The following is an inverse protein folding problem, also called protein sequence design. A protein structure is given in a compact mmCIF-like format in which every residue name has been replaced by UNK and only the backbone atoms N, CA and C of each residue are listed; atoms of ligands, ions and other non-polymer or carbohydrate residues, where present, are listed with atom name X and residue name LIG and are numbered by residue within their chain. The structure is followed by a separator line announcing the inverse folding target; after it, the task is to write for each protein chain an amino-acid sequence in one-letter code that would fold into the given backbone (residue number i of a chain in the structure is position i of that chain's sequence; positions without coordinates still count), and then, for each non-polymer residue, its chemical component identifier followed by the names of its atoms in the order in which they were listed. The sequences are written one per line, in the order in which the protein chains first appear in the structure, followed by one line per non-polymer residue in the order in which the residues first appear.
data_IF_343081723666
#
_entry.id   IF_343081723666
#
_cell.length_a   1.000
_cell.length_b   1.000
_cell.length_c   1.000
_cell.angle_alpha   90.00
_cell.angle_beta   90.00
_cell.angle_gamma   90.00
#
_symmetry.space_group_name_H-M   'P 1'
#
loop_
_entity.id
_entity.type
_entity.pdbx_description
1 polymer ?
#
# COMPACT_ATOMS: atom_id res chain seq x y z
N UNK A 1 15.39 38.94 -156.52
CA UNK A 1 15.37 40.49 -156.67
C UNK A 1 14.06 40.99 -156.11
N UNK A 2 13.71 42.28 -155.48
CA UNK A 2 14.49 43.36 -155.12
C UNK A 2 13.55 43.99 -154.59
N UNK A 3 13.44 44.76 -153.48
CA UNK A 3 13.39 46.55 -152.99
C UNK A 3 11.96 46.97 -152.68
N UNK A 4 11.96 47.12 -151.37
CA UNK A 4 10.83 48.27 -151.12
C UNK A 4 9.54 48.62 -151.47
N UNK A 5 8.58 49.69 -150.44
CA UNK A 5 8.95 50.22 -148.68
C UNK A 5 7.58 50.01 -148.39
N UNK A 6 7.38 50.21 -147.35
CA UNK A 6 6.59 51.51 -146.23
C UNK A 6 5.10 51.37 -146.10
N UNK A 7 4.80 51.71 -144.36
CA UNK A 7 3.65 52.22 -143.80
C UNK A 7 3.35 53.74 -144.01
N UNK A 8 2.20 54.66 -143.39
CA UNK A 8 1.77 54.12 -142.14
C UNK A 8 -0.29 54.24 -142.10
N UNK A 9 -0.34 54.27 -141.00
CA UNK A 9 -1.26 54.94 -140.02
C UNK A 9 -2.02 56.01 -140.02
N UNK A 10 -3.46 56.35 -139.89
CA UNK A 10 -3.94 56.15 -138.45
C UNK A 10 -5.91 56.10 -138.24
N UNK A 11 -6.21 55.53 -137.19
CA UNK A 11 -7.60 56.05 -136.47
C UNK A 11 -8.83 56.55 -137.05
N UNK A 12 -9.74 55.74 -136.41
CA UNK A 12 -10.85 56.17 -136.04
C UNK A 12 -11.74 55.39 -135.00
N UNK A 13 -12.75 56.42 -134.48
CA UNK A 13 -13.35 55.87 -133.01
C UNK A 13 -14.81 55.33 -133.21
N UNK A 14 -14.46 54.53 -132.10
CA UNK A 14 -15.85 53.98 -131.46
C UNK A 14 -17.31 53.99 -131.61
N UNK A 15 -18.18 53.41 -131.44
CA UNK A 15 -19.46 53.20 -131.03
C UNK A 15 -19.88 51.68 -130.46
N UNK A 16 -20.03 51.69 -128.94
CA UNK A 16 -21.39 50.69 -128.88
C UNK A 16 -22.03 50.73 -128.88
N UNK A 17 -23.08 49.75 -129.90
CA UNK A 17 -23.99 49.36 -129.42
C UNK A 17 -24.68 48.82 -128.24
N UNK A 18 -25.57 49.16 -127.59
CA UNK A 18 -25.67 48.46 -126.13
C UNK A 18 -27.19 47.62 -126.63
N UNK A 19 -27.06 46.45 -126.55
CA UNK A 19 -27.69 45.25 -126.96
C UNK A 19 -28.15 45.11 -125.74
N UNK A 20 -29.58 45.32 -124.99
CA UNK A 20 -30.24 45.56 -123.81
C UNK A 20 -30.08 43.64 -123.29
N UNK A 21 -29.65 43.58 -121.87
CA UNK A 21 -29.52 41.99 -121.83
C UNK A 21 -30.91 41.69 -121.15
N UNK A 22 -30.86 40.44 -121.90
CA UNK A 22 -32.14 39.85 -121.91
C UNK A 22 -32.82 38.91 -120.24
N UNK A 23 -33.69 39.57 -120.01
CA UNK A 23 -34.47 39.48 -118.72
C UNK A 23 -34.78 37.82 -118.24
N UNK A 24 -34.09 37.32 -118.78
CA UNK A 24 -34.13 35.48 -118.13
C UNK A 24 -32.48 35.69 -117.04
N UNK A 25 -31.56 36.68 -117.47
CA UNK A 25 -30.31 36.57 -117.06
C UNK A 25 -30.37 37.23 -115.59
N UNK A 26 -31.52 38.79 -115.32
CA UNK A 26 -31.66 39.27 -114.24
C UNK A 26 -32.83 37.89 -113.53
N UNK A 27 -33.49 37.10 -114.10
CA UNK A 27 -34.41 36.10 -112.76
C UNK A 27 -32.85 34.86 -112.29
N UNK A 28 -32.14 34.67 -113.49
CA UNK A 28 -31.00 33.34 -112.90
C UNK A 28 -30.23 34.35 -111.90
N UNK A 29 -30.33 35.64 -111.70
CA UNK A 29 -28.83 36.63 -110.86
C UNK A 29 -30.04 36.84 -109.56
N UNK A 30 -30.90 36.23 -109.26
CA UNK A 30 -32.24 36.33 -108.37
C UNK A 30 -31.96 34.93 -107.37
N UNK A 31 -32.19 34.08 -108.53
CA UNK A 31 -32.08 32.39 -107.83
C UNK A 31 -30.65 32.48 -107.02
N UNK A 32 -29.49 33.02 -107.91
CA UNK A 32 -28.34 32.84 -107.65
C UNK A 32 -27.91 33.20 -106.40
N UNK A 33 -29.08 35.17 -105.89
CA UNK A 33 -28.61 35.38 -104.56
C UNK A 33 -29.72 34.44 -103.65
N UNK A 34 -30.71 34.34 -103.68
CA UNK A 34 -31.73 33.35 -103.60
C UNK A 34 -30.70 32.39 -102.60
N UNK A 35 -30.12 31.52 -103.82
CA UNK A 35 -29.48 30.58 -103.06
C UNK A 35 -28.20 30.69 -102.47
N UNK A 36 -27.57 32.02 -102.74
CA UNK A 36 -25.96 31.98 -101.92
C UNK A 36 -26.98 32.80 -100.00
N UNK A 37 -28.28 33.31 -100.35
CA UNK A 37 -28.66 33.79 -98.77
C UNK A 37 -29.11 32.46 -98.17
N UNK A 38 -29.92 31.62 -99.08
CA UNK A 38 -29.64 30.27 -98.06
C UNK A 38 -28.07 29.25 -97.62
N UNK A 39 -28.08 29.57 -98.28
CA UNK A 39 -26.60 28.63 -97.87
C UNK A 39 -25.61 29.51 -96.74
N UNK A 40 -25.55 30.68 -97.27
CA UNK A 40 -24.69 32.06 -95.60
C UNK A 40 -26.07 31.83 -94.62
N UNK A 41 -27.07 31.38 -94.73
CA UNK A 41 -28.03 31.55 -93.67
C UNK A 41 -27.39 29.84 -92.94
N UNK A 42 -27.57 28.93 -93.67
CA UNK A 42 -27.45 27.58 -93.36
C UNK A 42 -25.67 27.37 -93.10
N UNK A 43 -24.87 28.16 -93.17
CA UNK A 43 -23.37 28.15 -92.88
C UNK A 43 -23.65 28.92 -91.59
N UNK A 44 -24.14 30.11 -91.49
CA UNK A 44 -24.02 30.90 -90.14
C UNK A 44 -25.01 30.33 -89.03
N UNK A 45 -26.05 29.18 -89.23
CA UNK A 45 -26.70 28.13 -88.41
C UNK A 45 -25.76 27.62 -87.99
N UNK A 46 -24.94 26.53 -89.00
CA UNK A 46 -24.47 25.76 -88.86
C UNK A 46 -23.33 26.18 -87.50
N UNK A 47 -22.54 27.33 -88.00
CA UNK A 47 -21.14 28.40 -87.04
C UNK A 47 -21.74 27.82 -85.62
N UNK A 48 -22.90 28.90 -85.37
CA UNK A 48 -23.69 28.78 -84.10
C UNK A 48 -23.80 27.74 -83.30
N UNK A 49 -24.26 26.51 -83.91
CA UNK A 49 -24.27 25.37 -83.35
C UNK A 49 -23.39 25.13 -82.79
N UNK A 50 -21.80 24.47 -83.80
CA UNK A 50 -20.63 24.36 -83.40
C UNK A 50 -19.86 24.95 -82.41
N UNK A 51 -20.24 26.65 -82.05
CA UNK A 51 -19.94 27.15 -80.98
C UNK A 51 -20.69 26.98 -79.87
N UNK A 52 -22.09 26.59 -79.83
CA UNK A 52 -22.87 25.97 -78.76
C UNK A 52 -22.50 24.62 -78.14
N UNK A 53 -22.24 23.89 -78.86
CA UNK A 53 -21.41 22.26 -78.54
C UNK A 53 -20.14 22.40 -78.15
N UNK A 54 -19.11 23.65 -78.80
CA UNK A 54 -17.59 23.45 -78.03
C UNK A 54 -17.84 24.10 -76.89
N UNK A 55 -19.09 25.44 -76.65
CA UNK A 55 -19.04 26.12 -75.25
C UNK A 55 -19.36 25.11 -74.40
N UNK A 56 -20.46 24.31 -74.56
CA UNK A 56 -21.44 23.45 -73.41
C UNK A 56 -20.07 21.99 -73.58
N UNK A 57 -19.22 21.51 -74.69
CA UNK A 57 -18.47 20.81 -73.93
C UNK A 57 -17.62 21.41 -73.42
N UNK A 58 -16.92 22.49 -73.04
CA UNK A 58 -15.83 23.18 -72.21
C UNK A 58 -16.41 22.96 -71.27
N UNK A 59 -17.94 23.21 -70.74
CA UNK A 59 -18.37 23.72 -69.29
C UNK A 59 -18.11 22.49 -69.06
N UNK A 60 -18.98 21.16 -70.11
CA UNK A 60 -18.92 19.99 -69.40
C UNK A 60 -17.30 19.33 -68.60
N UNK A 61 -16.24 19.79 -69.66
CA UNK A 61 -14.86 19.46 -69.19
C UNK A 61 -14.93 20.48 -67.91
N UNK A 62 -14.87 21.70 -67.61
CA UNK A 62 -14.45 22.01 -66.23
C UNK A 62 -15.66 21.42 -65.33
N UNK A 63 -16.83 21.26 -65.25
CA UNK A 63 -17.35 20.72 -64.43
C UNK A 63 -17.14 18.74 -64.15
N UNK A 64 -16.35 18.44 -65.26
CA UNK A 64 -15.79 16.85 -64.76
C UNK A 64 -13.89 17.42 -64.33
N UNK A 65 -13.55 18.50 -64.70
CA UNK A 65 -12.46 18.75 -63.54
C UNK A 65 -12.30 18.79 -62.16
N UNK A 66 -13.83 19.67 -61.90
CA UNK A 66 -13.95 20.51 -60.49
C UNK A 66 -14.48 19.30 -59.98
N UNK A 67 -15.45 18.33 -60.50
CA UNK A 67 -15.66 17.07 -59.70
C UNK A 67 -14.40 16.24 -59.76
N UNK A 68 -13.50 15.79 -60.52
CA UNK A 68 -12.22 15.09 -60.45
C UNK A 68 -11.44 15.96 -59.09
N UNK A 69 -11.30 16.89 -59.07
CA UNK A 69 -10.72 18.11 -57.75
C UNK A 69 -11.49 17.66 -56.62
N UNK A 70 -12.39 17.74 -56.77
CA UNK A 70 -13.78 17.60 -55.25
C UNK A 70 -13.52 15.74 -54.89
N UNK A 71 -13.13 14.87 -56.15
CA UNK A 71 -13.70 13.62 -55.87
C UNK A 71 -11.74 13.34 -55.19
N UNK A 72 -10.88 13.80 -55.48
CA UNK A 72 -9.47 13.72 -55.15
C UNK A 72 -9.36 14.14 -53.42
N UNK A 73 -9.74 15.66 -53.48
CA UNK A 73 -9.55 16.33 -52.35
C UNK A 73 -10.49 14.83 -50.78
N UNK A 74 -11.99 14.78 -51.43
CA UNK A 74 -12.52 13.56 -50.59
C UNK A 74 -11.66 12.43 -50.63
N UNK A 75 -11.11 11.79 -51.30
CA UNK A 75 -10.40 10.54 -51.41
C UNK A 75 -8.94 11.45 -50.47
N UNK A 76 -8.53 12.03 -50.15
CA UNK A 76 -7.42 12.45 -49.32
C UNK A 76 -7.79 12.43 -47.83
N UNK A 77 -8.94 13.17 -47.51
CA UNK A 77 -9.66 13.64 -46.35
C UNK A 77 -9.97 12.14 -45.76
N UNK A 78 -10.62 10.93 -46.72
CA UNK A 78 -10.89 9.63 -46.20
C UNK A 78 -9.65 9.27 -45.86
N UNK A 79 -8.82 8.93 -46.47
CA UNK A 79 -7.38 8.78 -46.03
C UNK A 79 -6.44 9.19 -44.62
N UNK A 80 -6.94 10.37 -44.71
CA UNK A 80 -6.49 11.15 -43.55
C UNK A 80 -7.44 10.52 -42.38
N UNK A 81 -8.66 10.22 -42.51
CA UNK A 81 -9.42 9.96 -41.35
C UNK A 81 -9.48 8.20 -40.92
N UNK A 82 -8.64 7.62 -41.91
CA UNK A 82 -8.69 6.26 -41.78
C UNK A 82 -7.51 6.16 -41.02
N UNK A 83 -5.95 7.05 -41.64
CA UNK A 83 -4.98 6.90 -41.07
C UNK A 83 -5.16 7.30 -39.29
N UNK A 84 -5.69 8.57 -39.19
CA UNK A 84 -6.21 8.99 -38.02
C UNK A 84 -7.13 7.60 -36.79
N UNK A 85 -7.81 7.24 -37.91
CA UNK A 85 -8.40 5.95 -37.12
C UNK A 85 -8.04 4.77 -36.82
N UNK A 86 -6.98 4.23 -37.49
CA UNK A 86 -6.07 3.19 -37.49
C UNK A 86 -5.14 3.70 -36.12
N UNK A 87 -4.56 4.69 -36.59
CA UNK A 87 -3.59 5.14 -34.84
C UNK A 87 -4.52 5.04 -33.64
N UNK A 88 -5.78 5.84 -33.67
CA UNK A 88 -6.30 5.53 -32.61
C UNK A 88 -6.47 4.18 -32.04
N UNK A 89 -6.98 3.26 -32.83
CA UNK A 89 -7.20 1.94 -32.72
C UNK A 89 -5.83 1.55 -31.90
N UNK A 90 -4.79 1.63 -32.87
CA UNK A 90 -3.56 1.27 -32.10
C UNK A 90 -3.35 1.87 -30.39
N UNK A 91 -3.58 2.96 -31.06
CA UNK A 91 -3.46 3.55 -28.85
C UNK A 91 -4.10 2.87 -27.73
N UNK A 92 -5.73 2.72 -28.40
CA UNK A 92 -6.59 2.16 -27.56
C UNK A 92 -6.49 0.48 -27.42
N UNK A 93 -5.77 0.04 -28.16
CA UNK A 93 -5.50 -1.66 -27.96
C UNK A 93 -4.02 -1.76 -27.26
N UNK A 94 -3.12 -0.93 -27.02
CA UNK A 94 -2.09 -0.83 -26.21
C UNK A 94 -2.69 -0.31 -24.87
N UNK A 95 -3.62 1.18 -24.68
CA UNK A 95 -4.32 1.13 -23.55
C UNK A 95 -4.73 0.19 -22.44
N UNK A 96 -5.38 -0.68 -23.47
CA UNK A 96 -6.14 -1.80 -23.23
C UNK A 96 -5.40 -2.60 -22.43
N UNK A 97 -3.70 -3.44 -23.70
CA UNK A 97 -3.39 -4.15 -22.73
C UNK A 97 -2.60 -3.78 -21.94
N UNK A 98 -2.20 -2.21 -21.63
CA UNK A 98 -1.40 -2.08 -20.18
C UNK A 98 -2.50 -2.08 -18.80
N UNK A 99 -3.70 -1.57 -19.27
CA UNK A 99 -5.03 -2.18 -18.26
C UNK A 99 -4.94 -3.31 -17.77
N UNK A 100 -5.34 -4.17 -18.53
CA UNK A 100 -4.80 -5.86 -18.25
C UNK A 100 -3.54 -6.57 -17.88
N UNK A 101 -2.37 -5.78 -18.01
CA UNK A 101 -1.90 -5.96 -17.17
C UNK A 101 -1.63 -5.26 -15.80
N UNK A 102 -1.90 -3.56 -15.87
CA UNK A 102 -2.57 -3.88 -14.29
C UNK A 102 -3.20 -4.40 -13.24
N UNK A 103 -4.18 -4.34 -13.71
CA UNK A 103 -5.18 -5.37 -13.30
C UNK A 103 -5.14 -6.98 -12.93
N UNK A 104 -3.55 -7.61 -13.28
CA UNK A 104 -3.51 -8.90 -13.22
C UNK A 104 -2.37 -8.64 -12.07
N UNK A 105 -1.55 -7.53 -12.51
CA UNK A 105 -0.67 -7.08 -10.89
C UNK A 105 -1.17 -7.04 -9.80
N UNK A 106 -2.03 -6.08 -10.07
CA UNK A 106 -2.71 -5.97 -8.54
C UNK A 106 -3.87 -6.80 -7.93
N UNK A 107 -3.87 -7.82 -8.88
CA UNK A 107 -4.37 -9.26 -8.43
C UNK A 107 -3.78 -9.69 -7.63
N UNK A 108 -2.58 -10.02 -8.69
CA UNK A 108 -1.16 -10.86 -7.83
C UNK A 108 -1.17 -10.37 -6.43
N UNK A 109 -1.19 -8.85 -6.52
CA UNK A 109 -0.97 -7.92 -5.40
C UNK A 109 -1.24 -8.89 -3.90
N UNK A 110 -3.11 -8.32 -4.66
CA UNK A 110 -3.98 -8.62 -3.55
C UNK A 110 -3.88 -10.13 -2.90
N UNK A 111 -3.43 -11.01 -4.05
CA UNK A 111 -3.60 -12.38 -3.71
C UNK A 111 -2.32 -12.45 -2.28
N UNK A 112 -1.01 -11.70 -2.89
CA UNK A 112 -0.13 -12.10 -2.05
C UNK A 112 -0.41 -11.45 -0.58
N UNK A 113 -1.03 -10.14 -0.44
CA UNK A 113 -1.40 -9.09 0.62
C UNK A 113 -2.44 -10.37 1.90
N UNK A 114 -3.08 -10.35 0.74
CA UNK A 114 -4.66 -11.39 1.44
C UNK A 114 -4.01 -12.58 2.29
N UNK A 115 -2.62 -13.35 1.53
CA UNK A 115 -2.14 -14.61 2.10
C UNK A 115 -1.42 -14.10 3.09
N UNK A 116 -0.47 -13.06 3.17
CA UNK A 116 0.58 -12.43 4.13
C UNK A 116 -0.59 -12.16 5.47
N UNK A 117 -1.57 -11.31 4.70
CA UNK A 117 -2.45 -10.88 6.10
C UNK A 117 -3.14 -11.95 6.77
N UNK A 118 -3.72 -12.97 6.50
CA UNK A 118 -4.31 -14.27 7.04
C UNK A 118 -3.18 -14.92 7.37
N UNK A 119 -2.20 -15.14 7.14
CA UNK A 119 -0.89 -15.96 7.88
C UNK A 119 -0.58 -15.22 9.55
N UNK A 120 -0.39 -13.70 9.42
CA UNK A 120 -0.37 -12.74 10.78
C UNK A 120 -1.61 -13.03 11.49
N UNK A 121 -2.93 -13.00 10.98
CA UNK A 121 -3.87 -12.71 11.58
C UNK A 121 -3.69 -14.25 12.76
N UNK A 122 -3.76 -15.19 11.75
CA UNK A 122 -3.43 -16.93 12.53
C UNK A 122 -2.59 -16.41 13.76
N UNK A 123 -1.17 -16.11 13.20
CA UNK A 123 0.19 -15.82 13.80
C UNK A 123 -0.38 -15.45 15.34
N UNK A 124 -1.32 -14.21 15.00
CA UNK A 124 -1.86 -13.03 16.23
C UNK A 124 -2.83 -14.07 16.95
N UNK A 125 -3.52 -14.61 16.67
CA UNK A 125 -4.58 -15.52 17.02
C UNK A 125 -4.08 -16.58 17.86
N UNK A 126 -3.10 -16.82 17.36
CA UNK A 126 -2.06 -18.47 18.45
C UNK A 126 -1.72 -17.46 19.20
N UNK A 127 -1.01 -16.30 19.31
CA UNK A 127 0.01 -15.70 20.38
C UNK A 127 -1.48 -15.28 21.37
N UNK A 128 -2.34 -14.41 21.11
CA UNK A 128 -3.59 -13.88 21.92
C UNK A 128 -3.86 -15.44 22.55
N UNK A 129 -4.37 -16.43 21.55
CA UNK A 129 -4.43 -17.84 23.00
C UNK A 129 -3.21 -18.15 23.54
N UNK A 130 -2.41 -17.78 23.17
CA UNK A 130 -1.35 -18.41 24.47
C UNK A 130 -1.06 -17.51 25.61
N UNK A 131 -1.24 -16.16 25.22
CA UNK A 131 -0.93 -15.26 26.22
C UNK A 131 -2.15 -15.39 27.08
N UNK A 132 -3.55 -15.57 26.51
CA UNK A 132 -4.80 -15.66 27.20
C UNK A 132 -4.52 -17.26 28.47
N UNK A 133 -3.89 -18.10 28.37
CA UNK A 133 -3.37 -19.37 28.78
C UNK A 133 -2.76 -19.00 29.63
N UNK A 134 -1.53 -18.24 29.62
CA UNK A 134 -0.54 -17.71 31.01
C UNK A 134 -1.34 -16.98 31.36
N UNK A 135 -1.91 -15.93 30.74
CA UNK A 135 -2.36 -15.25 32.33
C UNK A 135 -3.73 -15.92 33.10
N UNK A 136 -4.29 -16.97 32.55
CA UNK A 136 -5.21 -18.06 32.98
C UNK A 136 -4.21 -18.60 34.24
N UNK A 137 -3.54 -18.98 33.97
CA UNK A 137 -2.24 -19.66 34.51
C UNK A 137 -1.73 -18.89 36.15
N UNK A 138 -1.47 -17.79 35.55
CA UNK A 138 -0.59 -16.70 36.44
C UNK A 138 -1.72 -16.55 37.49
N UNK A 139 -2.99 -16.13 37.09
CA UNK A 139 -4.27 -15.68 38.09
C UNK A 139 -4.37 -17.25 39.35
N UNK A 140 -4.57 -18.17 38.63
CA UNK A 140 -4.63 -19.81 39.82
C UNK A 140 -3.05 -19.37 40.39
N UNK A 141 -1.90 -19.36 39.83
CA UNK A 141 -0.95 -19.19 40.61
C UNK A 141 -1.14 -17.84 41.92
N UNK A 142 -1.59 -16.81 41.54
CA UNK A 142 -1.87 -15.75 42.17
C UNK A 142 -2.89 -16.42 43.09
N UNK A 143 -4.11 -16.92 43.02
CA UNK A 143 -5.46 -17.19 43.99
C UNK A 143 -4.41 -18.35 44.99
N UNK A 144 -3.41 -19.52 44.45
CA UNK A 144 -2.91 -20.29 45.23
C UNK A 144 -2.03 -19.99 46.08
N UNK A 145 -1.36 -18.57 45.88
CA UNK A 145 -0.26 -18.37 46.75
C UNK A 145 -0.67 -17.37 48.13
N UNK A 146 -1.80 -16.62 47.15
CA UNK A 146 -3.19 -15.63 48.03
C UNK A 146 -3.38 -16.79 49.10
N UNK A 147 -3.90 -18.10 49.30
CA UNK A 147 -3.90 -18.74 50.36
C UNK A 147 -3.24 -19.33 50.90
N UNK A 148 -2.19 -19.77 50.28
CA UNK A 148 -0.96 -20.16 51.36
C UNK A 148 -0.07 -19.03 52.04
N UNK A 149 -0.69 -17.97 51.38
CA UNK A 149 0.31 -16.85 52.73
C UNK A 149 -1.28 -16.71 53.32
N UNK A 150 -2.32 -16.93 53.46
CA UNK A 150 -3.22 -16.92 54.15
C UNK A 150 -3.22 -17.40 55.45
N UNK A 151 -2.60 -19.00 54.70
CA UNK A 151 -2.83 -20.27 55.74
C UNK A 151 -1.75 -20.34 56.64
N UNK A 152 -0.85 -19.56 55.85
CA UNK A 152 0.85 -19.31 56.91
C UNK A 152 0.70 -17.94 57.81
N UNK A 153 -0.02 -16.73 57.36
CA UNK A 153 -0.20 -16.13 58.09
C UNK A 153 -0.95 -16.48 59.67
N UNK A 154 -2.15 -17.43 59.60
CA UNK A 154 -2.42 -18.09 60.56
C UNK A 154 -1.59 -18.82 61.39
N UNK A 155 -0.75 -20.31 60.60
CA UNK A 155 0.08 -20.73 61.16
C UNK A 155 0.95 -19.55 62.06
N UNK A 156 1.67 -18.19 61.67
CA UNK A 156 2.60 -17.64 62.52
C UNK A 156 1.68 -16.82 63.53
N UNK A 157 -0.02 -16.45 63.40
CA UNK A 157 -0.36 -16.04 64.62
C UNK A 157 -0.72 -17.17 65.59
N UNK A 158 -0.81 -18.30 64.79
CA UNK A 158 -0.32 -19.23 66.61
C UNK A 158 0.62 -19.56 67.31
N UNK A 159 1.78 -19.23 66.37
CA UNK A 159 2.87 -19.81 66.84
C UNK A 159 3.02 -18.40 67.43
N UNK A 160 2.71 -17.15 67.45
CA UNK A 160 3.09 -16.14 68.16
C UNK A 160 1.98 -16.53 69.13
N UNK A 161 1.32 -16.26 69.15
CA UNK A 161 0.16 -16.78 70.68
C UNK A 161 1.07 -17.81 71.65
N UNK A 162 1.69 -18.98 70.91
CA UNK A 162 1.79 -20.39 71.40
C UNK A 162 3.48 -19.80 72.31
N UNK A 163 4.28 -19.00 71.33
CA UNK A 163 5.65 -18.18 71.95
C UNK A 163 4.88 -17.24 73.00
N UNK A 164 4.10 -16.61 72.59
CA UNK A 164 3.75 -15.64 74.37
C UNK A 164 3.04 -16.61 75.20
N UNK A 165 2.08 -17.47 75.34
CA UNK A 165 2.29 -18.35 76.81
C UNK A 165 3.70 -18.85 77.14
N UNK A 166 3.90 -19.76 76.18
CA UNK A 166 5.82 -19.79 76.09
C UNK A 166 6.49 -19.18 77.24
N UNK A 167 6.44 -18.19 76.41
CA UNK A 167 7.53 -16.92 77.07
C UNK A 167 6.80 -16.61 78.67
N UNK A 168 5.29 -16.18 78.66
CA UNK A 168 4.87 -16.36 80.09
C UNK A 168 5.18 -17.53 81.36
N UNK A 169 5.90 -18.75 80.63
CA UNK A 169 6.17 -20.02 81.74
C UNK A 169 7.76 -19.76 81.29
N UNK A 170 8.82 -18.56 80.69
CA UNK A 170 10.04 -18.38 81.02
C UNK A 170 10.02 -17.64 82.01
N UNK A 171 10.52 -17.63 83.18
CA UNK A 171 10.61 -16.58 84.53
C UNK A 171 11.57 -15.75 83.79
N UNK A 172 11.34 -14.16 83.81
CA UNK A 172 12.78 -13.26 83.37
C UNK A 172 12.80 -12.40 84.71
N UNK A 173 12.29 -12.55 85.48
CA UNK A 173 12.72 -11.69 86.87
C UNK A 173 11.97 -12.66 88.35
N UNK A 174 12.56 -12.14 89.35
CA UNK A 174 12.09 -12.93 90.54
C UNK A 174 11.10 -13.02 90.63
N UNK A 175 9.81 -12.37 90.32
CA UNK A 175 8.50 -12.06 90.79
C UNK A 175 7.92 -13.17 90.13
N UNK A 176 8.17 -13.98 88.74
CA UNK A 176 8.01 -14.27 87.73
C UNK A 176 8.34 -16.17 88.49
N UNK A 177 9.18 -16.39 88.90
CA UNK A 177 9.89 -17.53 89.44
C UNK A 177 9.15 -17.71 90.93
N UNK A 178 9.08 -17.40 91.12
CA UNK A 178 7.82 -17.30 92.65
C UNK A 178 6.26 -17.50 92.22
N UNK A 179 6.03 -17.53 91.11
CA UNK A 179 4.45 -17.51 90.65
C UNK A 179 4.91 -19.32 90.35
N UNK A 180 6.27 -19.24 89.25
CA UNK A 180 6.03 -21.04 89.04
C UNK A 180 6.56 -21.64 89.94
N UNK A 181 7.05 -21.35 91.07
CA UNK A 181 7.44 -22.17 92.32
C UNK A 181 5.64 -22.78 92.91
N UNK A 182 4.79 -21.45 93.07
CA UNK A 182 3.69 -21.81 93.20
C UNK A 182 2.89 -22.52 92.71
N UNK A 183 3.36 -22.56 90.85
CA UNK A 183 2.80 -23.99 90.17
C UNK A 183 3.00 -25.30 90.53
N UNK A 184 4.03 -25.20 91.00
CA UNK A 184 4.34 -26.98 91.49
C UNK A 184 5.02 -27.75 91.08
N UNK A 185 5.60 -27.18 89.37
CA UNK A 185 6.41 -28.14 88.32
C UNK A 185 8.08 -28.06 88.44
N UNK A 186 8.55 -27.61 89.31
CA UNK A 186 10.08 -27.86 89.90
C UNK A 186 10.15 -26.81 91.23
N UNK A 187 11.43 -28.23 91.63
CA UNK A 187 12.06 -27.58 93.15
C UNK A 187 13.27 -26.42 92.70
N UNK A 188 12.94 -25.49 93.20
CA UNK A 188 13.75 -24.45 93.09
C UNK A 188 14.70 -24.05 94.62
N UNK A 189 16.29 -24.10 94.53
CA UNK A 189 16.71 -24.22 96.04
C UNK A 189 17.58 -22.46 95.22
N UNK A 190 17.71 -21.36 96.49
CA UNK A 190 17.94 -19.79 96.33
C UNK A 190 19.31 -20.36 97.63
N UNK A 191 20.86 -20.22 97.06
CA UNK A 191 21.51 -20.13 97.52
C UNK A 191 23.02 -18.55 96.98
N UNK A 192 23.96 -18.48 97.81
CA UNK A 192 24.66 -17.69 97.92
C UNK A 192 26.19 -18.27 97.72
N UNK A 193 26.66 -18.72 96.65
CA UNK A 193 27.98 -19.16 96.92
C UNK A 193 29.24 -18.46 96.71
N UNK A 194 30.35 -18.91 98.08
CA UNK A 194 31.24 -17.33 98.04
C UNK A 194 32.71 -18.68 97.62
N UNK A 195 33.91 -18.00 97.37
CA UNK A 195 34.95 -18.70 96.90
C UNK A 195 35.45 -19.51 98.21
N UNK A 196 35.37 -20.94 98.13
CA UNK A 196 36.11 -21.59 99.49
C UNK A 196 36.55 -22.53 98.84
N UNK A 197 37.31 -23.32 99.54
CA UNK A 197 37.83 -24.71 99.19
C UNK A 197 37.11 -25.98 99.76
N UNK A 198 35.94 -25.41 100.36
CA UNK A 198 35.21 -26.44 101.09
C UNK A 198 33.54 -26.05 99.82
N UNK A 199 33.70 -27.72 99.32
CA UNK A 199 31.71 -27.99 98.98
C UNK A 199 31.14 -26.82 99.80
N UNK A 200 29.56 -26.45 99.13
CA UNK A 200 28.94 -26.07 99.64
C UNK A 200 27.47 -26.74 99.61
N UNK A 201 26.53 -27.13 100.03
CA UNK A 201 25.61 -28.19 99.74
C UNK A 201 24.42 -27.12 99.79
N UNK A 202 23.70 -27.75 98.63
CA UNK A 202 22.76 -26.65 97.93
C UNK A 202 21.43 -27.96 97.54
N UNK A 203 20.31 -28.11 98.33
CA UNK A 203 19.51 -28.79 98.07
C UNK A 203 20.80 -30.27 98.05
N UNK A 204 19.97 -31.10 96.83
CA UNK A 204 20.20 -32.44 96.77
C UNK A 204 21.46 -32.68 96.04
N UNK A 205 22.29 -31.15 95.83
CA UNK A 205 23.81 -31.24 95.27
C UNK A 205 24.75 -30.21 96.21
N UNK A 206 26.51 -30.70 95.67
CA UNK A 206 26.92 -30.04 96.72
C UNK A 206 27.75 -29.13 95.28
N UNK A 207 28.22 -27.60 95.91
CA UNK A 207 28.77 -27.05 94.88
C UNK A 207 29.92 -25.73 95.12
N UNK A 208 30.77 -26.14 94.76
CA UNK A 208 32.04 -25.01 95.37
C UNK A 208 31.76 -24.04 93.75
N UNK A 209 32.34 -22.98 93.99
CA UNK A 209 32.98 -21.84 93.34
C UNK A 209 34.18 -21.79 93.30
N UNK A 210 34.76 -21.94 91.96
CA UNK A 210 36.56 -22.50 91.53
C UNK A 210 37.14 -21.02 91.17
N UNK A 211 36.37 -20.19 90.55
CA UNK A 211 36.82 -19.26 89.42
C UNK A 211 35.57 -17.65 89.73
N UNK A 212 35.70 -16.88 89.64
CA UNK A 212 35.01 -15.64 88.93
C UNK A 212 36.04 -14.58 88.40
N UNK A 213 35.44 -14.04 87.28
CA UNK A 213 35.61 -12.98 86.63
C UNK A 213 34.82 -12.20 86.16
N UNK A 214 34.44 -11.21 87.33
CA UNK A 214 33.33 -9.71 87.14
C UNK A 214 33.88 -8.99 86.21
N UNK A 215 34.83 -8.48 85.50
CA UNK A 215 34.86 -8.13 84.01
C UNK A 215 34.28 -8.15 82.87
N UNK A 216 34.47 -9.89 82.75
CA UNK A 216 33.72 -10.33 81.80
C UNK A 216 32.26 -11.05 82.31
N UNK A 217 31.56 -10.91 83.05
CA UNK A 217 30.67 -11.76 84.30
C UNK A 217 30.69 -13.08 83.62
N UNK A 218 31.89 -14.09 83.88
CA UNK A 218 32.34 -15.53 83.91
C UNK A 218 32.53 -15.77 85.27
N UNK A 219 31.76 -16.91 85.84
CA UNK A 219 32.46 -17.66 86.78
C UNK A 219 32.29 -19.28 85.74
N UNK A 220 33.60 -19.91 87.12
CA UNK A 220 33.03 -21.53 86.80
C UNK A 220 33.02 -22.26 88.33
N UNK A 221 32.26 -23.27 87.95
CA UNK A 221 31.64 -23.63 89.14
C UNK A 221 31.66 -25.31 89.24
N UNK A 222 32.16 -25.77 90.03
CA UNK A 222 32.09 -27.37 90.14
C UNK A 222 30.19 -28.18 90.81
N UNK A 223 30.04 -29.00 90.34
CA UNK A 223 28.57 -29.41 90.58
C UNK A 223 29.08 -30.78 91.13
N UNK A 224 28.87 -31.42 92.44
CA UNK A 224 29.20 -32.72 92.58
C UNK A 224 27.53 -32.93 93.20
N UNK A 225 27.08 -34.20 92.48
CA UNK A 225 26.12 -34.67 92.38
C UNK A 225 26.12 -36.26 92.40
N UNK A 226 25.52 -36.86 94.07
CA UNK A 226 26.33 -38.39 94.22
C UNK A 226 27.29 -38.88 93.97
N UNK A 227 27.97 -39.69 92.76
CA UNK A 227 29.06 -40.04 92.19
C UNK A 227 29.84 -39.39 91.46
N UNK A 228 28.95 -37.73 90.85
CA UNK A 228 29.76 -38.19 89.87
C UNK A 228 29.75 -35.79 90.20
N UNK A 229 31.09 -35.50 89.56
CA UNK A 229 31.55 -34.26 89.68
C UNK A 229 31.36 -33.62 88.13
N UNK A 230 30.80 -32.73 87.94
CA UNK A 230 30.85 -31.73 86.84
C UNK A 230 31.52 -29.95 86.87
N UNK A 231 32.18 -30.25 86.28
CA UNK A 231 32.86 -28.84 86.14
C UNK A 231 31.80 -27.75 85.03
N UNK A 232 31.68 -26.51 85.60
CA UNK A 232 30.76 -25.77 84.64
C UNK A 232 32.04 -24.37 84.25
N UNK A 233 32.91 -24.46 83.24
CA UNK A 233 33.82 -23.56 82.99
C UNK A 233 33.11 -22.61 82.11
N UNK A 234 33.73 -21.17 82.69
CA UNK A 234 33.26 -20.21 81.94
C UNK A 234 31.61 -19.88 81.68
N UNK A 235 31.43 -20.20 82.64
CA UNK A 235 29.46 -19.85 82.44
C UNK A 235 29.35 -18.35 82.54
N UNK A 236 28.05 -18.16 81.70
CA UNK A 236 27.59 -16.50 81.70
C UNK A 236 26.52 -16.76 82.62
#
# INVERSE_FOLDING_TARGET
MSISPNIPSPQESYHYESTGTPRWIAVLFGLVIAGLAVLAYAHYSTQSRMSQDLTKQQEQNRILSAQLDQANSRIADLKSQVEITAQRMGLTQSEIAQAKSRAEAIRKEQQAADQKFTSQMKESEEKIGAVATEVGGAKKDIEATKSDLEATKGKLERSMGDMNVMSGLIARNRDDLEDLRRRGDRNYYEFTLQKSKKAQRVGPVQMSLNRTDAKKSKYTITVIADDKTIEKKDKT
#
